data_IF_780760715660
#
_entry.id   IF_780760715660
#
_cell.length_a   1.000
_cell.length_b   1.000
_cell.length_c   1.000
_cell.angle_alpha   90.00
_cell.angle_beta   90.00
_cell.angle_gamma   90.00
#
_symmetry.space_group_name_H-M   'P 1'
#
loop_
_entity.id
_entity.type
_entity.pdbx_description
1 polymer ?
#
# COMPACT_ATOMS: atom_id res chain seq x y z
N UNK A 1 15.39 22.21 37.98
CA UNK A 1 16.11 21.95 36.29
C UNK A 1 15.29 20.94 35.60
N UNK A 2 14.66 21.27 34.56
CA UNK A 2 14.39 20.42 33.06
C UNK A 2 13.97 21.50 32.23
N UNK A 3 14.91 21.79 31.06
CA UNK A 3 14.60 22.66 29.86
C UNK A 3 13.86 21.61 28.69
N UNK A 4 12.76 22.91 28.58
CA UNK A 4 12.00 22.49 27.49
C UNK A 4 12.85 22.63 25.88
N UNK A 5 13.30 21.44 24.89
CA UNK A 5 14.12 21.56 24.14
C UNK A 5 13.41 22.18 22.90
N UNK A 6 13.40 23.05 22.26
CA UNK A 6 12.77 23.63 20.92
C UNK A 6 13.20 22.83 19.76
N UNK A 7 12.04 22.16 18.88
CA UNK A 7 12.97 21.73 17.80
C UNK A 7 12.61 22.32 16.64
N UNK A 8 13.96 23.10 16.59
CA UNK A 8 14.34 23.63 15.22
C UNK A 8 14.32 22.89 13.42
N UNK A 9 13.21 23.47 12.82
CA UNK A 9 12.59 22.90 11.84
C UNK A 9 14.05 22.78 10.69
N UNK A 10 14.33 22.21 9.94
CA UNK A 10 15.54 22.87 8.98
C UNK A 10 15.46 23.45 7.77
N UNK A 11 15.89 24.50 7.43
CA UNK A 11 15.62 25.23 6.26
C UNK A 11 15.93 24.60 5.21
N UNK A 12 15.13 24.88 4.07
CA UNK A 12 15.35 24.01 3.30
C UNK A 12 16.16 24.61 1.64
N UNK A 13 17.73 23.78 1.85
CA UNK A 13 18.76 24.33 0.59
C UNK A 13 17.78 24.46 -0.18
N UNK A 14 17.71 25.65 -0.70
CA UNK A 14 17.53 25.88 -2.46
C UNK A 14 18.69 25.05 -3.43
N UNK A 15 18.64 24.09 -3.96
CA UNK A 15 19.52 23.33 -5.05
C UNK A 15 19.96 24.29 -5.64
N UNK A 16 21.40 24.46 -5.92
CA UNK A 16 22.07 25.41 -6.85
C UNK A 16 21.29 24.59 -8.61
N UNK A 17 19.75 25.88 -8.79
CA UNK A 17 19.54 25.91 -9.64
C UNK A 17 20.76 27.52 -10.43
N UNK A 18 21.05 27.02 -11.71
CA UNK A 18 21.94 27.70 -12.74
C UNK A 18 20.98 29.76 -12.75
N UNK A 19 21.28 30.30 -12.31
CA UNK A 19 20.30 31.57 -12.04
C UNK A 19 20.17 31.98 -14.05
N UNK A 20 20.71 31.43 -14.77
CA UNK A 20 20.01 31.27 -16.54
C UNK A 20 19.03 30.15 -16.43
N UNK A 21 19.24 28.76 -15.77
CA UNK A 21 18.00 27.89 -15.87
C UNK A 21 16.86 28.73 -15.34
N UNK A 22 17.05 29.31 -14.12
CA UNK A 22 15.84 29.94 -13.17
C UNK A 22 15.11 31.39 -14.66
N UNK A 23 16.36 31.89 -15.56
CA UNK A 23 15.48 32.71 -15.94
C UNK A 23 15.33 32.68 -17.65
N UNK A 24 15.62 31.35 -18.10
CA UNK A 24 14.47 30.72 -18.80
C UNK A 24 13.52 30.47 -18.38
N UNK A 25 12.77 29.89 -17.48
CA UNK A 25 12.11 28.96 -17.10
C UNK A 25 10.73 29.87 -16.68
N UNK A 26 11.76 31.28 -16.31
CA UNK A 26 10.25 32.21 -15.90
C UNK A 26 10.50 33.09 -16.70
N UNK A 27 10.72 33.06 -18.02
CA UNK A 27 10.80 33.82 -19.53
C UNK A 27 9.73 33.11 -20.43
N UNK A 28 9.65 31.17 -20.62
CA UNK A 28 8.94 29.92 -20.61
C UNK A 28 7.03 30.44 -20.25
N UNK A 29 7.62 30.24 -18.65
CA UNK A 29 6.45 30.89 -17.84
C UNK A 29 5.53 31.42 -17.87
N UNK A 30 5.87 32.66 -18.62
CA UNK A 30 5.37 33.95 -19.04
C UNK A 30 4.76 33.86 -20.24
N UNK A 31 5.68 33.41 -21.20
CA UNK A 31 5.40 32.91 -22.45
C UNK A 31 3.98 32.51 -22.33
N UNK A 32 3.59 31.51 -21.51
CA UNK A 32 2.36 30.58 -21.41
C UNK A 32 1.24 30.76 -20.79
N UNK A 33 1.34 32.39 -19.79
CA UNK A 33 0.38 33.12 -19.08
C UNK A 33 0.06 34.52 -20.53
N UNK A 34 0.70 34.65 -21.37
CA UNK A 34 0.84 35.63 -21.91
C UNK A 34 0.19 35.16 -23.41
N UNK A 35 0.22 33.52 -23.63
CA UNK A 35 -0.98 32.97 -24.57
C UNK A 35 -2.46 32.51 -24.36
N UNK A 36 -2.65 33.13 -23.16
CA UNK A 36 -4.57 32.73 -22.61
C UNK A 36 -4.99 34.01 -23.22
N UNK A 37 -4.14 35.15 -23.54
CA UNK A 37 -5.30 36.64 -23.91
C UNK A 37 -4.82 37.14 -25.08
N UNK A 38 -4.29 36.69 -25.99
CA UNK A 38 -3.33 37.52 -27.45
C UNK A 38 -2.93 36.47 -28.54
N UNK A 39 -4.37 35.72 -28.68
CA UNK A 39 -3.97 35.36 -29.85
C UNK A 39 -3.71 35.50 -31.30
N UNK A 40 -3.38 36.64 -31.78
CA UNK A 40 -2.69 37.31 -33.06
C UNK A 40 -1.53 37.92 -33.09
N UNK A 41 -1.00 38.48 -32.09
CA UNK A 41 0.45 39.03 -32.22
C UNK A 41 1.62 38.21 -31.69
N UNK A 42 2.43 37.39 -31.40
CA UNK A 42 3.42 37.04 -31.53
C UNK A 42 4.13 37.17 -32.24
N UNK A 43 3.76 37.02 -33.78
CA UNK A 43 4.80 37.53 -34.63
C UNK A 43 5.50 39.04 -34.63
N UNK A 44 4.18 39.95 -34.04
CA UNK A 44 4.78 40.97 -34.03
C UNK A 44 5.28 41.33 -32.49
N UNK A 45 5.20 41.06 -31.32
CA UNK A 45 5.92 41.08 -30.42
C UNK A 45 7.60 40.65 -30.37
N UNK A 46 7.91 39.00 -31.28
CA UNK A 46 8.66 38.60 -31.45
C UNK A 46 9.69 39.87 -32.16
N UNK A 47 8.70 40.36 -33.09
CA UNK A 47 9.48 41.09 -34.30
C UNK A 47 10.10 42.39 -33.50
N UNK A 48 9.13 42.86 -32.52
CA UNK A 48 9.58 44.35 -32.07
C UNK A 48 10.57 44.06 -31.03
N UNK A 49 10.63 42.40 -30.23
CA UNK A 49 11.77 42.19 -29.29
C UNK A 49 13.30 42.34 -30.06
N UNK A 50 13.09 41.89 -30.86
CA UNK A 50 14.10 41.84 -32.62
C UNK A 50 14.53 43.30 -32.60
N UNK A 51 13.85 43.94 -33.36
CA UNK A 51 14.05 45.18 -33.49
C UNK A 51 15.06 46.27 -32.36
N UNK A 52 14.31 45.72 -31.04
CA UNK A 52 14.90 46.72 -29.83
C UNK A 52 15.97 46.00 -29.16
N UNK A 53 16.49 44.79 -29.68
CA UNK A 53 17.94 44.33 -29.50
C UNK A 53 18.71 44.92 -30.62
N UNK A 54 18.27 46.10 -31.55
CA UNK A 54 19.49 46.25 -32.25
C UNK A 54 19.82 45.56 -33.83
N UNK A 55 19.11 44.58 -34.13
CA UNK A 55 19.57 43.81 -35.14
C UNK A 55 18.41 44.36 -36.44
N UNK A 56 19.51 45.28 -37.27
CA UNK A 56 19.04 46.37 -38.26
C UNK A 56 19.38 45.28 -39.45
N UNK A 57 18.50 43.88 -39.93
CA UNK A 57 18.56 43.27 -40.72
C UNK A 57 17.85 44.24 -42.20
N UNK A 58 18.56 45.56 -43.18
CA UNK A 58 17.91 45.65 -44.64
C UNK A 58 17.87 43.96 -45.04
N UNK A 59 16.42 44.32 -45.99
CA UNK A 59 16.08 42.95 -47.34
C UNK A 59 17.10 43.71 -48.17
N UNK A 60 18.47 43.25 -48.64
CA UNK A 60 18.94 43.34 -49.98
C UNK A 60 19.04 42.04 -50.37
N UNK A 61 18.25 42.07 -51.84
CA UNK A 61 18.12 40.94 -52.25
C UNK A 61 19.22 39.46 -52.79
N UNK A 62 18.82 38.75 -52.15
CA UNK A 62 19.68 36.99 -52.59
C UNK A 62 18.67 35.74 -52.50
N UNK A 63 18.45 35.79 -54.04
CA UNK A 63 17.68 34.44 -54.20
C UNK A 63 18.40 33.53 -54.48
N UNK A 64 19.63 33.65 -55.07
CA UNK A 64 20.56 32.84 -55.21
C UNK A 64 21.05 31.87 -53.45
N UNK A 65 21.02 32.42 -52.56
CA UNK A 65 21.23 32.34 -51.25
C UNK A 65 20.41 31.33 -50.41
N UNK A 66 19.39 31.44 -51.03
CA UNK A 66 18.03 30.45 -50.08
C UNK A 66 17.99 28.86 -49.78
N UNK A 67 18.65 28.41 -51.10
CA UNK A 67 19.10 26.95 -51.55
C UNK A 67 20.26 26.45 -50.49
N UNK A 68 21.19 27.05 -50.71
CA UNK A 68 22.26 26.55 -49.99
C UNK A 68 22.04 26.94 -48.16
N UNK A 69 21.43 27.45 -48.02
CA UNK A 69 20.84 27.65 -46.42
C UNK A 69 20.09 26.61 -46.05
N UNK A 70 19.11 26.02 -47.08
CA UNK A 70 18.35 25.17 -46.63
C UNK A 70 18.94 23.62 -46.77
N UNK A 71 20.09 23.97 -48.04
CA UNK A 71 20.71 22.59 -47.87
C UNK A 71 22.01 22.46 -46.80
N UNK A 72 22.37 23.56 -45.90
CA UNK A 72 23.28 23.53 -44.64
C UNK A 72 22.36 22.75 -44.19
N UNK A 73 20.94 23.69 -43.47
CA UNK A 73 19.82 23.24 -42.45
C UNK A 73 19.86 22.20 -42.33
N UNK A 74 19.48 20.94 -43.18
CA UNK A 74 19.11 19.77 -43.74
C UNK A 74 20.44 18.82 -43.68
N UNK A 75 21.89 19.09 -43.80
CA UNK A 75 23.18 18.26 -43.85
C UNK A 75 22.97 18.79 -42.31
N UNK A 76 22.97 19.97 -41.36
CA UNK A 76 22.77 20.08 -39.72
C UNK A 76 22.23 19.01 -38.84
N UNK A 77 20.55 19.14 -39.35
CA UNK A 77 19.76 18.33 -38.73
C UNK A 77 20.38 17.07 -39.01
N UNK A 78 20.59 16.26 -40.46
CA UNK A 78 21.28 14.89 -40.42
C UNK A 78 22.25 14.95 -39.11
N UNK A 79 23.90 15.62 -39.31
CA UNK A 79 24.41 15.43 -38.44
C UNK A 79 24.13 15.26 -37.05
N UNK A 80 23.28 16.22 -36.33
CA UNK A 80 22.59 16.29 -35.09
C UNK A 80 21.67 14.87 -34.51
N UNK A 81 21.24 14.37 -35.87
CA UNK A 81 20.21 13.22 -35.79
C UNK A 81 21.26 12.14 -35.68
N UNK A 82 22.33 11.72 -36.25
CA UNK A 82 23.35 10.73 -35.93
C UNK A 82 24.39 11.03 -34.48
N UNK A 83 24.09 12.04 -33.99
CA UNK A 83 24.81 12.55 -33.10
C UNK A 83 24.02 12.00 -31.94
N UNK A 84 22.86 12.03 -31.93
CA UNK A 84 21.75 11.53 -30.97
C UNK A 84 21.54 10.17 -31.07
N UNK A 85 21.75 9.44 -31.67
CA UNK A 85 21.43 7.80 -32.36
C UNK A 85 22.60 7.66 -32.05
N UNK A 86 24.24 7.95 -32.27
CA UNK A 86 25.12 7.52 -31.74
C UNK A 86 25.75 7.67 -29.61
N UNK A 87 25.36 8.71 -29.63
CA UNK A 87 24.80 9.11 -28.12
C UNK A 87 23.78 7.96 -27.28
N UNK A 88 22.88 7.77 -28.08
CA UNK A 88 21.83 6.76 -27.80
C UNK A 88 22.73 5.47 -27.61
N UNK A 89 23.16 4.84 -28.93
CA UNK A 89 23.81 3.00 -29.00
C UNK A 89 24.53 3.42 -27.60
N UNK A 90 25.45 4.58 -27.29
CA UNK A 90 26.69 4.48 -26.12
C UNK A 90 26.12 4.35 -25.21
N UNK A 91 24.94 4.94 -24.60
CA UNK A 91 24.12 4.91 -23.67
C UNK A 91 23.49 3.56 -23.19
N UNK A 92 23.11 2.97 -24.46
CA UNK A 92 22.55 1.54 -24.40
C UNK A 92 23.50 0.83 -24.24
N UNK A 93 25.35 1.06 -24.59
CA UNK A 93 26.04 -0.04 -23.94
C UNK A 93 26.46 0.27 -22.57
N UNK A 94 26.20 1.73 -22.26
CA UNK A 94 27.02 1.64 -20.97
C UNK A 94 26.45 1.48 -19.57
N UNK A 95 25.13 1.41 -20.01
CA UNK A 95 23.74 1.00 -19.25
C UNK A 95 22.68 -0.29 -19.74
N UNK A 96 23.62 -1.53 -20.05
CA UNK A 96 22.72 -2.43 -20.35
C UNK A 96 21.67 -3.13 -19.95
N UNK A 97 21.99 -2.29 -18.55
CA UNK A 97 20.57 -3.11 -17.12
C UNK A 97 18.70 -2.09 -17.96
N UNK A 98 17.94 -3.37 -18.77
CA UNK A 98 16.89 -2.90 -19.41
C UNK A 98 16.24 -3.14 -17.93
N UNK A 99 15.62 -2.14 -17.45
CA UNK A 99 15.20 -1.82 -16.33
C UNK A 99 13.85 -2.45 -16.08
N UNK A 100 13.26 -2.60 -17.47
CA UNK A 100 11.56 -3.32 -17.72
C UNK A 100 11.98 -4.84 -17.15
N UNK A 101 13.03 -5.21 -17.14
CA UNK A 101 13.18 -6.74 -17.12
C UNK A 101 13.17 -6.86 -15.44
N UNK A 102 13.59 -6.35 -15.33
CA UNK A 102 14.14 -5.56 -13.46
C UNK A 102 12.70 -5.67 -12.65
N UNK A 103 11.87 -4.75 -12.99
CA UNK A 103 10.62 -4.43 -12.59
C UNK A 103 9.48 -5.82 -13.59
N UNK A 104 10.02 -6.48 -14.27
CA UNK A 104 8.99 -7.61 -14.47
C UNK A 104 9.45 -9.01 -13.58
N UNK A 105 10.83 -8.90 -13.46
CA UNK A 105 11.17 -10.24 -12.42
C UNK A 105 10.38 -9.81 -11.10
N UNK A 106 10.91 -8.41 -10.65
CA UNK A 106 10.38 -8.12 -9.42
C UNK A 106 8.72 -8.22 -9.14
N UNK A 107 7.96 -7.81 -9.97
CA UNK A 107 6.27 -7.83 -10.16
C UNK A 107 6.05 -9.56 -9.90
N UNK A 108 6.38 -10.54 -10.73
CA UNK A 108 6.09 -11.75 -10.92
C UNK A 108 6.71 -12.05 -9.50
N UNK A 109 8.11 -12.06 -8.79
CA UNK A 109 7.90 -12.37 -7.10
C UNK A 109 7.12 -11.97 -6.37
N UNK A 110 6.74 -10.95 -6.22
CA UNK A 110 5.82 -10.41 -5.52
C UNK A 110 4.41 -11.12 -5.68
N UNK A 111 4.19 -11.64 -6.88
CA UNK A 111 2.75 -12.30 -7.28
C UNK A 111 2.54 -13.60 -6.58
N UNK A 112 3.96 -14.55 -6.41
CA UNK A 112 4.36 -15.47 -6.31
C UNK A 112 4.62 -15.42 -4.48
N UNK A 113 4.86 -14.11 -4.17
CA UNK A 113 4.50 -14.55 -2.29
C UNK A 113 3.39 -14.05 -2.05
N UNK A 114 2.56 -13.34 -3.01
CA UNK A 114 0.93 -13.16 -2.73
C UNK A 114 0.40 -14.30 -2.44
N UNK A 115 0.82 -15.51 -3.69
CA UNK A 115 -0.01 -16.37 -3.81
C UNK A 115 0.52 -17.55 -3.11
N UNK A 116 1.68 -17.60 -2.73
CA UNK A 116 1.88 -18.18 -1.42
C UNK A 116 1.59 -18.01 -0.11
N UNK A 117 1.31 -16.64 0.81
CA UNK A 117 0.38 -16.35 1.51
C UNK A 117 -1.02 -16.86 1.26
N UNK A 118 -1.91 -16.66 0.35
CA UNK A 118 -2.80 -16.91 -0.06
C UNK A 118 -3.64 -18.46 0.25
N UNK A 119 -2.32 -19.64 -0.19
CA UNK A 119 -2.42 -21.00 0.04
C UNK A 119 -2.15 -21.06 1.30
N UNK A 120 -1.31 -20.28 2.24
CA UNK A 120 -0.92 -20.54 3.68
C UNK A 120 -2.28 -20.42 4.73
N UNK A 121 -2.60 -19.49 4.06
CA UNK A 121 -4.24 -18.69 4.90
C UNK A 121 -5.20 -19.56 4.60
N UNK A 122 -5.55 -20.76 3.44
CA UNK A 122 -6.80 -21.10 3.23
C UNK A 122 -6.21 -22.68 4.00
N UNK A 123 -4.67 -23.16 4.27
CA UNK A 123 -4.76 -24.18 4.72
C UNK A 123 -4.68 -24.02 6.56
N UNK A 124 -4.39 -22.81 6.50
CA UNK A 124 -4.69 -22.41 8.22
C UNK A 124 -6.43 -22.25 8.74
N UNK A 125 -7.05 -22.36 7.61
CA UNK A 125 -8.61 -22.10 7.88
C UNK A 125 -9.02 -22.99 8.00
N UNK A 126 -8.93 -23.85 7.44
CA UNK A 126 -9.82 -25.34 7.08
C UNK A 126 -9.39 -25.82 8.35
N UNK A 127 -8.84 -25.76 9.34
CA UNK A 127 -9.14 -25.98 10.75
C UNK A 127 -10.05 -25.08 11.32
N UNK A 128 -10.57 -23.93 11.19
CA UNK A 128 -11.62 -22.87 11.79
C UNK A 128 -12.85 -23.21 11.61
N UNK A 129 -12.72 -24.06 10.37
CA UNK A 129 -14.12 -24.51 10.18
C UNK A 129 -15.83 -23.36 9.54
N UNK A 130 -16.15 -22.15 10.39
CA UNK A 130 -17.01 -21.12 10.13
C UNK A 130 -16.58 -20.30 9.04
N UNK A 131 -15.40 -20.00 9.55
CA UNK A 131 -14.39 -18.49 9.49
C UNK A 131 -13.98 -18.87 7.94
N UNK A 132 -14.46 -19.92 7.15
CA UNK A 132 -13.38 -20.10 5.66
C UNK A 132 -14.23 -19.58 4.54
N UNK A 133 -16.06 -19.38 5.29
CA UNK A 133 -16.33 -18.44 3.87
C UNK A 133 -16.29 -17.23 3.84
N UNK A 134 -16.10 -16.18 4.68
CA UNK A 134 -16.18 -14.57 4.56
C UNK A 134 -14.59 -14.94 4.25
N UNK A 135 -13.51 -15.28 4.19
CA UNK A 135 -12.48 -15.01 4.28
C UNK A 135 -12.02 -15.65 2.55
N UNK A 136 -12.89 -16.87 2.72
CA UNK A 136 -12.32 -17.24 0.95
C UNK A 136 -12.87 -15.93 0.00
N UNK A 137 -13.95 -15.59 0.27
CA UNK A 137 -14.51 -13.93 -0.83
C UNK A 137 -12.78 -13.41 -0.77
N UNK A 138 -12.43 -12.99 0.66
CA UNK A 138 -11.50 -11.81 0.70
C UNK A 138 -9.97 -12.89 -0.14
N UNK A 139 -9.94 -13.91 -0.07
CA UNK A 139 -8.86 -14.42 -0.46
C UNK A 139 -8.97 -14.63 -2.39
N UNK A 140 -9.99 -14.63 -2.74
CA UNK A 140 -10.37 -15.07 -4.18
C UNK A 140 -10.67 -13.31 -5.07
N UNK A 141 -10.61 -12.47 -4.38
CA UNK A 141 -9.94 -11.06 -4.81
C UNK A 141 -8.71 -11.07 -5.57
N UNK A 142 -8.94 -10.88 -6.88
CA UNK A 142 -7.80 -10.88 -7.99
C UNK A 142 -6.93 -9.27 -7.97
N UNK A 143 -5.85 -9.36 -7.85
CA UNK A 143 -4.87 -8.36 -7.27
C UNK A 143 -4.96 -7.65 -9.31
N UNK A 144 -5.57 -7.07 -9.44
CA UNK A 144 -4.76 -6.30 -10.62
C UNK A 144 -3.52 -5.42 -11.57
N UNK A 145 -2.94 -5.29 -9.86
CA UNK A 145 -1.79 -3.76 -9.96
C UNK A 145 -0.66 -4.70 -9.00
N UNK A 146 0.33 -5.16 -9.19
CA UNK A 146 1.54 -5.60 -8.13
C UNK A 146 1.89 -4.04 -7.39
N UNK A 147 2.37 -3.18 -8.11
CA UNK A 147 2.99 -1.86 -7.50
C UNK A 147 2.39 -0.95 -6.24
N UNK A 148 1.69 -0.89 -6.26
CA UNK A 148 0.78 0.43 -5.12
C UNK A 148 -0.27 -0.93 -4.18
N UNK A 149 -0.27 -1.97 -5.02
CA UNK A 149 -1.88 -2.13 -4.34
C UNK A 149 -1.03 -3.60 -4.22
N UNK A 150 0.04 -4.14 -4.57
CA UNK A 150 0.51 -5.35 -4.22
C UNK A 150 1.62 -5.65 -2.86
N UNK A 151 2.11 -4.27 -2.29
CA UNK A 151 2.83 -3.90 -0.96
C UNK A 151 1.66 -4.12 -0.23
N UNK A 152 -0.02 -3.30 -0.19
CA UNK A 152 -0.73 -3.47 0.57
C UNK A 152 -1.08 -4.87 0.57
N UNK A 153 -1.60 -5.64 -0.38
CA UNK A 153 -2.11 -6.82 -0.30
C UNK A 153 -1.21 -7.98 0.39
N UNK A 154 0.14 -7.84 0.33
CA UNK A 154 1.49 -8.60 1.28
C UNK A 154 1.53 -8.22 2.34
N UNK A 155 0.92 -7.39 2.95
CA UNK A 155 0.73 -6.42 4.40
C UNK A 155 -0.37 -6.46 4.94
N UNK A 156 -1.46 -7.13 4.27
CA UNK A 156 -2.78 -7.18 5.08
C UNK A 156 -2.73 -8.99 5.02
N UNK A 157 -2.32 -9.85 4.17
CA UNK A 157 -2.13 -11.16 3.75
C UNK A 157 -1.39 -11.22 5.22
N UNK A 158 -0.42 -10.83 5.64
CA UNK A 158 0.33 -11.28 6.92
C UNK A 158 -0.14 -11.00 7.81
N UNK A 159 -0.99 -9.82 8.06
CA UNK A 159 -1.62 -9.55 9.03
C UNK A 159 -2.59 -10.41 9.37
N UNK A 160 -3.13 -10.88 8.16
CA UNK A 160 -4.19 -11.86 8.65
C UNK A 160 -3.96 -13.04 8.34
N UNK A 161 -2.90 -13.26 8.03
CA UNK A 161 -1.79 -14.92 8.64
C UNK A 161 -1.99 -14.49 10.46
N UNK A 162 -0.82 -13.70 10.90
CA UNK A 162 -0.89 -13.67 11.86
C UNK A 162 -2.29 -13.33 13.27
N UNK A 163 -3.26 -12.44 12.92
CA UNK A 163 -4.55 -13.13 13.21
C UNK A 163 -5.43 -14.13 13.40
N UNK A 164 -5.12 -15.40 12.74
CA UNK A 164 -5.65 -16.28 12.20
C UNK A 164 -4.23 -17.38 13.16
N UNK A 165 -3.65 -17.52 13.63
CA UNK A 165 -2.90 -17.84 14.29
C UNK A 165 -2.89 -17.71 15.88
N UNK A 166 -3.41 -16.73 16.27
CA UNK A 166 -3.76 -15.71 17.25
C UNK A 166 -5.09 -16.99 17.85
N UNK A 167 -6.00 -16.33 16.92
CA UNK A 167 -7.17 -17.07 16.59
C UNK A 167 -7.19 -18.69 16.58
N UNK A 168 -6.19 -19.52 16.73
CA UNK A 168 -6.31 -20.84 16.73
C UNK A 168 -5.77 -21.18 17.91
N UNK A 169 -4.73 -20.37 18.19
CA UNK A 169 -4.15 -20.50 19.73
C UNK A 169 -5.46 -20.33 20.73
N UNK A 170 -5.77 -19.11 20.53
CA UNK A 170 -7.50 -19.03 21.61
C UNK A 170 -8.24 -20.17 21.45
N UNK A 171 -8.68 -21.00 20.17
CA UNK A 171 -9.42 -21.92 20.34
C UNK A 171 -9.16 -22.95 20.91
N UNK A 172 -8.20 -23.20 20.51
CA UNK A 172 -7.06 -24.51 20.74
C UNK A 172 -7.29 -24.16 22.46
N UNK A 173 -7.16 -23.10 23.06
CA UNK A 173 -7.00 -23.13 24.89
C UNK A 173 -8.07 -23.41 25.35
N UNK A 174 -9.30 -22.96 24.73
CA UNK A 174 -10.73 -22.88 25.08
C UNK A 174 -11.62 -24.20 24.72
N UNK A 175 -10.85 -24.79 23.87
CA UNK A 175 -10.85 -26.45 23.73
C UNK A 175 -10.62 -27.02 24.54
N UNK A 176 -9.15 -26.89 25.51
CA UNK A 176 -8.44 -27.39 26.31
C UNK A 176 -9.05 -26.95 27.47
N UNK A 177 -9.52 -25.84 27.96
CA UNK A 177 -10.12 -25.70 29.06
C UNK A 177 -11.77 -26.04 29.26
N UNK A 178 -12.71 -26.35 28.26
CA UNK A 178 -13.68 -26.79 28.04
C UNK A 178 -13.72 -28.86 28.17
N UNK A 179 -12.60 -29.33 27.59
CA UNK A 179 -11.76 -30.54 28.18
C UNK A 179 -11.55 -30.62 29.27
N UNK A 180 -11.17 -29.99 29.92
CA UNK A 180 -10.68 -29.99 31.53
C UNK A 180 -12.31 -29.65 32.42
N UNK A 181 -12.85 -28.98 32.10
CA UNK A 181 -14.12 -28.58 32.60
C UNK A 181 -14.95 -29.75 32.45
N UNK A 182 -14.88 -30.07 31.86
CA UNK A 182 -15.69 -31.43 31.23
C UNK A 182 -15.65 -32.68 32.26
N UNK A 183 -13.93 -32.66 31.58
CA UNK A 183 -12.88 -33.93 32.71
C UNK A 183 -14.01 -33.90 34.27
N UNK A 184 -13.49 -32.96 35.19
CA UNK A 184 -13.59 -32.30 36.40
C UNK A 184 -15.03 -32.80 36.54
N UNK A 185 -15.89 -31.74 35.69
CA UNK A 185 -17.57 -32.28 35.72
C UNK A 185 -17.94 -33.64 35.95
N UNK A 186 -17.36 -35.14 34.85
CA UNK A 186 -17.87 -36.41 34.82
C UNK A 186 -16.70 -36.72 35.82
N UNK A 187 -15.80 -36.52 36.70
CA UNK A 187 -15.21 -36.93 37.67
C UNK A 187 -15.92 -36.77 38.89
N UNK A 188 -16.50 -35.55 39.05
CA UNK A 188 -17.41 -34.59 40.14
C UNK A 188 -18.63 -35.58 39.98
N UNK A 189 -18.98 -35.78 38.85
CA UNK A 189 -20.29 -36.66 38.87
C UNK A 189 -20.48 -38.26 39.27
N UNK A 190 -19.10 -38.60 38.89
CA UNK A 190 -18.80 -39.92 38.62
C UNK A 190 -18.50 -40.26 40.10
N UNK A 191 -18.08 -39.43 41.24
CA UNK A 191 -17.49 -39.13 42.39
C UNK A 191 -18.77 -38.99 43.78
N UNK A 192 -19.82 -38.24 42.80
CA UNK A 192 -21.82 -38.32 43.15
C UNK A 192 -22.30 -39.05 43.49
N UNK A 193 -22.14 -40.04 41.96
CA UNK A 193 -22.71 -40.78 41.41
C UNK A 193 -22.60 -42.26 42.14
N UNK A 194 -21.50 -42.48 42.23
CA UNK A 194 -20.82 -43.63 43.27
C UNK A 194 -21.30 -44.09 44.29
N UNK A 195 -22.09 -43.24 45.10
CA UNK A 195 -22.69 -43.84 46.05
C UNK A 195 -24.30 -42.97 46.23
N UNK A 196 -25.37 -43.10 46.43
CA UNK A 196 -26.46 -42.77 45.67
C UNK A 196 -26.53 -41.52 45.02
N UNK A 197 -27.36 -41.79 43.81
CA UNK A 197 -27.86 -41.35 43.11
C UNK A 197 -29.28 -40.58 43.99
N UNK A 198 -28.88 -39.70 45.33
CA UNK A 198 -30.60 -39.63 45.61
C UNK A 198 -31.29 -38.50 44.62
N UNK A 199 -32.37 -38.40 44.78
CA UNK A 199 -33.25 -37.80 43.66
C UNK A 199 -33.09 -36.35 44.75
N UNK A 200 -33.14 -35.33 44.16
CA UNK A 200 -32.75 -33.82 44.42
C UNK A 200 -34.29 -33.30 44.45
N UNK A 201 -35.78 -34.42 44.12
CA UNK A 201 -36.91 -34.34 45.06
C UNK A 201 -37.14 -34.61 46.40
N UNK A 202 -37.08 -35.97 46.12
CA UNK A 202 -36.92 -36.90 47.55
C UNK A 202 -36.01 -36.47 48.49
N UNK A 203 -34.80 -35.49 48.59
CA UNK A 203 -34.50 -34.77 49.25
C UNK A 203 -34.52 -34.02 49.76
N UNK A 204 -35.38 -33.02 48.73
CA UNK A 204 -36.15 -32.12 49.02
C UNK A 204 -37.00 -32.01 49.91
N UNK A 205 -38.05 -32.94 49.74
CA UNK A 205 -38.90 -33.08 50.30
C UNK A 205 -38.67 -33.77 51.83
N UNK A 206 -37.75 -34.66 52.13
CA UNK A 206 -37.08 -35.08 53.22
C UNK A 206 -36.67 -33.87 53.73
N UNK A 207 -36.33 -33.15 53.27
CA UNK A 207 -35.27 -31.63 54.15
C UNK A 207 -36.15 -30.76 54.49
N UNK A 208 -37.41 -30.61 53.57
CA UNK A 208 -38.72 -29.76 53.79
C UNK A 208 -39.46 -30.17 55.37
N UNK A 209 -39.66 -31.46 54.88
CA UNK A 209 -40.66 -32.56 56.38
C UNK A 209 -39.70 -32.17 57.45
N UNK A 210 -38.14 -32.79 57.33
CA UNK A 210 -37.73 -32.69 58.86
C UNK A 210 -37.63 -31.16 59.13
N UNK A 211 -37.67 -30.19 58.59
CA UNK A 211 -37.68 -28.98 58.97
C UNK A 211 -38.74 -28.53 59.31
N UNK A 212 -39.97 -28.64 58.43
CA UNK A 212 -40.99 -28.40 59.67
C UNK A 212 -41.66 -29.04 61.10
N UNK A 213 -41.09 -30.55 61.26
CA UNK A 213 -41.21 -31.07 62.39
C UNK A 213 -40.12 -30.84 63.35
N UNK A 214 -39.22 -30.53 63.26
CA UNK A 214 -38.39 -29.29 63.91
C UNK A 214 -39.08 -28.09 64.81
N UNK A 215 -39.66 -27.51 63.82
CA UNK A 215 -40.20 -26.03 64.44
C UNK A 215 -41.57 -26.66 65.21
N UNK A 216 -42.27 -27.77 64.72
CA UNK A 216 -42.95 -27.89 65.55
C UNK A 216 -42.65 -28.63 67.31
N UNK A 217 -42.11 -29.31 67.55
CA UNK A 217 -41.34 -29.89 68.31
C UNK A 217 -40.84 -28.72 69.54
N UNK A 218 -40.36 -27.64 69.19
CA UNK A 218 -40.02 -26.81 70.19
C UNK A 218 -40.83 -25.54 70.09
N UNK A 219 -41.88 -25.31 69.36
CA UNK A 219 -42.90 -24.08 70.11
C UNK A 219 -44.39 -24.52 71.15
N UNK A 220 -44.37 -25.68 71.50
CA UNK A 220 -44.69 -26.27 72.00
C UNK A 220 -44.59 -26.16 73.67
N UNK A 221 -44.28 -25.64 74.44
CA UNK A 221 -44.18 -25.29 75.50
C UNK A 221 -43.88 -23.51 76.40
#
# INVERSE_FOLDING_TARGET
MQTLGQTKKPAAKQSGINPFAQALVETESHAHQARQETGKNESQLFSEALAKTGGNLEPKGKNSSQNDLLAQQQAELKKQAERDALRKKLHDQINPVDNHEIYAARQERELKEINQLKKEIALLMSDLGSLQKEAEVTLMTQITQPGQEGSYYKNFFAKLRSFIMLLRQKVKSARTWAKQMNSRKKKMSQRRGGGMVVDSQETKFVQDTMHHEKSTAFSGS
#
